data_IF_350708998079
#
_entry.id   IF_350708998079
#
_cell.length_a   1.000
_cell.length_b   1.000
_cell.length_c   1.000
_cell.angle_alpha   90.00
_cell.angle_beta   90.00
_cell.angle_gamma   90.00
#
_symmetry.space_group_name_H-M   'P 1'
#
loop_
_entity.id
_entity.type
_entity.pdbx_description
1 polymer ?
#
# COMPACT_ATOMS: atom_id res chain seq x y z
N UNK A 1 -9.76 -3.01 -0.71
CA UNK A 1 -9.22 -2.67 -2.29
C UNK A 1 -7.62 -3.32 -2.79
N UNK A 2 -7.56 -4.09 -3.63
CA UNK A 2 -6.72 -4.63 -4.02
C UNK A 2 -5.52 -4.29 -5.08
N UNK A 3 -4.16 -4.31 -4.56
CA UNK A 3 -2.98 -3.68 -5.65
C UNK A 3 -1.91 -4.73 -6.15
N UNK A 4 -0.96 -4.64 -6.95
CA UNK A 4 0.24 -4.96 -7.25
C UNK A 4 1.33 -4.17 -6.53
N UNK A 5 1.98 -5.26 -5.73
CA UNK A 5 2.98 -4.06 -5.43
C UNK A 5 4.45 -4.95 -5.89
N UNK A 6 5.54 -4.29 -6.22
CA UNK A 6 6.79 -5.18 -6.94
C UNK A 6 7.77 -4.70 -5.49
N UNK A 7 8.66 -5.50 -5.00
CA UNK A 7 9.40 -5.34 -4.16
C UNK A 7 10.32 -6.51 -4.50
N UNK A 8 11.51 -5.96 -4.50
CA UNK A 8 12.85 -6.51 -3.81
C UNK A 8 12.73 -8.14 -4.59
N UNK A 9 12.35 -8.60 -5.84
CA UNK A 9 12.14 -9.80 -6.54
C UNK A 9 10.74 -10.58 -6.30
N UNK A 10 10.31 -10.07 -5.29
CA UNK A 10 8.48 -10.57 -5.33
C UNK A 10 7.74 -9.08 -5.90
N UNK A 11 6.57 -10.11 -6.18
CA UNK A 11 5.10 -9.43 -6.95
C UNK A 11 3.91 -9.91 -5.64
N UNK A 12 3.62 -8.84 -4.89
CA UNK A 12 3.16 -9.26 -4.18
C UNK A 12 1.11 -8.46 -4.53
N UNK A 13 0.56 -9.42 -4.09
CA UNK A 13 -0.92 -9.11 -4.20
C UNK A 13 -1.16 -8.61 -2.52
N UNK A 14 -1.76 -7.09 -2.75
CA UNK A 14 -2.30 -6.73 -1.42
C UNK A 14 -3.23 -5.72 -1.32
N UNK A 15 -3.71 -6.65 -0.05
CA UNK A 15 -5.10 -5.86 0.20
C UNK A 15 -5.38 -4.27 1.51
N UNK A 16 -5.67 -3.37 0.60
CA UNK A 16 -5.66 -2.57 1.71
C UNK A 16 -7.45 -2.77 2.69
N UNK A 17 -7.26 -2.73 3.87
CA UNK A 17 -8.53 -3.23 4.86
C UNK A 17 -8.72 -1.59 5.38
N UNK A 18 -7.77 -0.76 5.47
CA UNK A 18 -7.91 0.86 5.75
C UNK A 18 -7.37 1.56 5.12
N UNK A 19 -8.08 2.70 4.73
CA UNK A 19 -7.40 3.85 4.36
C UNK A 19 -7.89 4.92 4.61
N UNK A 20 -7.06 5.62 5.69
CA UNK A 20 -7.48 6.74 5.79
C UNK A 20 -7.21 8.17 5.14
N UNK A 21 -6.92 8.92 4.21
CA UNK A 21 -6.19 10.09 4.03
C UNK A 21 -6.96 11.03 4.03
N UNK A 22 -7.08 11.87 5.33
CA UNK A 22 -8.11 13.07 5.10
C UNK A 22 -6.79 14.50 5.47
N UNK A 23 -7.01 15.07 4.20
CA UNK A 23 -6.04 16.64 4.02
C UNK A 23 -6.40 17.66 5.58
N UNK A 24 -4.80 18.25 5.86
CA UNK A 24 -5.20 19.25 7.41
C UNK A 24 -5.62 20.05 6.61
N UNK A 25 -6.52 20.69 7.35
CA UNK A 25 -7.32 22.30 7.28
C UNK A 25 -7.14 23.03 8.75
N UNK A 26 -6.19 23.60 8.16
CA UNK A 26 -5.43 24.82 9.84
C UNK A 26 -6.05 25.70 10.00
N UNK A 27 -7.79 26.01 9.02
CA UNK A 27 -8.91 26.93 9.59
C UNK A 27 -9.56 25.92 10.59
N UNK A 28 -9.86 24.45 10.80
CA UNK A 28 -10.67 24.19 11.71
C UNK A 28 -9.88 24.48 13.21
N UNK A 29 -11.35 24.01 13.83
CA UNK A 29 -11.11 24.56 15.22
C UNK A 29 -12.21 23.07 16.47
N UNK A 30 -12.28 22.37 15.21
CA UNK A 30 -12.94 22.02 16.04
C UNK A 30 -12.34 20.41 16.64
N UNK A 31 -11.08 20.12 16.15
CA UNK A 31 -10.32 19.14 16.97
C UNK A 31 -8.75 19.27 16.52
N UNK A 32 -7.67 18.84 16.80
CA UNK A 32 -6.27 19.08 16.62
C UNK A 32 -6.50 17.84 15.07
N UNK A 33 -6.94 16.48 15.22
CA UNK A 33 -7.20 16.05 14.26
C UNK A 33 -7.50 16.91 13.06
N UNK A 34 -8.47 17.48 13.06
CA UNK A 34 -9.07 18.23 11.86
C UNK A 34 -8.09 19.45 11.31
N UNK A 35 -7.26 20.36 12.22
CA UNK A 35 -6.12 21.04 11.89
C UNK A 35 -4.93 20.50 11.37
N UNK A 36 -4.48 19.37 11.44
CA UNK A 36 -2.88 18.47 11.16
C UNK A 36 -3.63 17.31 9.73
N UNK A 37 -4.60 16.99 9.58
CA UNK A 37 -5.50 16.14 9.03
C UNK A 37 -4.78 14.57 9.61
N UNK A 38 -5.24 13.33 8.65
CA UNK A 38 -5.00 12.57 9.42
C UNK A 38 -4.07 11.44 7.83
N UNK A 39 -3.21 10.72 7.47
CA UNK A 39 -2.95 9.39 6.86
C UNK A 39 -2.71 8.25 7.50
N UNK A 40 -2.97 6.94 7.13
CA UNK A 40 -2.93 5.78 7.93
C UNK A 40 -3.58 5.19 6.48
N UNK A 41 -2.58 3.75 6.95
CA UNK A 41 -3.12 2.86 5.50
C UNK A 41 -3.15 1.16 6.83
N UNK A 42 -3.62 0.65 6.55
CA UNK A 42 -4.14 -0.97 6.89
C UNK A 42 -3.97 -2.04 6.01
N UNK A 43 -2.90 -2.96 5.73
CA UNK A 43 -3.14 -3.92 4.32
C UNK A 43 -2.33 -5.15 4.44
N UNK A 44 -3.18 -6.31 3.81
CA UNK A 44 -2.44 -7.67 3.95
C UNK A 44 -1.78 -8.05 2.90
N UNK A 45 -0.77 -9.08 2.85
CA UNK A 45 -0.55 -9.57 1.96
C UNK A 45 -1.27 -10.68 1.21
N UNK A 46 -2.06 -11.04 0.36
CA UNK A 46 -3.12 -12.10 0.36
C UNK A 46 -1.64 -12.82 -0.22
N UNK A 47 -1.36 -12.70 -1.41
CA UNK A 47 -0.17 -13.62 -2.09
C UNK A 47 0.60 -12.98 -2.82
N UNK A 48 1.63 -13.62 -3.07
CA UNK A 48 2.40 -13.37 -3.63
C UNK A 48 3.76 -13.96 -5.28
N UNK A 49 4.29 -13.22 -6.03
CA UNK A 49 5.14 -14.40 -6.69
C UNK A 49 6.79 -14.14 -6.34
N UNK A 50 7.46 -15.16 -6.49
CA UNK A 50 9.09 -15.06 -5.75
C UNK A 50 9.54 -15.53 -7.35
N UNK A 51 10.64 -15.75 -7.55
CA UNK A 51 11.58 -16.00 -8.70
C UNK A 51 12.81 -16.81 -8.07
N UNK A 52 12.88 -17.68 -8.69
CA UNK A 52 13.92 -19.02 -8.31
C UNK A 52 15.46 -18.31 -8.77
N UNK A 53 16.60 -18.99 -8.22
CA UNK A 53 18.27 -18.76 -8.71
C UNK A 53 18.11 -18.61 -10.31
N UNK A 54 16.76 -19.29 -11.39
CA UNK A 54 17.11 -19.01 -13.14
C UNK A 54 16.51 -17.98 -13.18
N UNK A 55 15.77 -17.63 -12.15
CA UNK A 55 14.68 -16.55 -12.37
C UNK A 55 13.55 -16.92 -12.86
N UNK A 56 12.96 -18.13 -13.07
CA UNK A 56 11.91 -18.79 -13.42
C UNK A 56 10.77 -18.27 -11.84
N UNK A 57 8.90 -17.72 -12.51
CA UNK A 57 8.44 -17.35 -11.69
C UNK A 57 7.65 -18.61 -10.99
N UNK A 58 7.67 -18.38 -9.71
CA UNK A 58 7.17 -19.47 -8.78
C UNK A 58 5.63 -18.24 -7.71
N UNK A 59 4.88 -19.17 -7.56
CA UNK A 59 4.04 -19.07 -6.58
C UNK A 59 4.92 -18.90 -4.75
N UNK A 60 5.18 -17.47 -4.24
CA UNK A 60 5.09 -17.37 -2.71
C UNK A 60 4.13 -18.22 -1.77
N UNK A 61 5.04 -19.08 -0.99
CA UNK A 61 4.45 -19.19 -0.13
C UNK A 61 3.45 -18.85 0.83
N UNK A 62 2.88 -18.90 2.01
CA UNK A 62 2.19 -18.14 2.86
C UNK A 62 3.07 -17.47 4.00
N UNK A 63 4.01 -18.01 4.66
CA UNK A 63 4.98 -17.87 5.22
C UNK A 63 6.22 -17.03 4.04
N UNK A 64 6.47 -16.80 3.23
CA UNK A 64 7.63 -15.93 3.00
C UNK A 64 6.35 -14.86 2.13
N UNK A 65 5.55 -14.75 1.77
CA UNK A 65 4.82 -13.76 2.05
C UNK A 65 4.85 -12.90 3.35
N UNK A 66 3.94 -13.82 4.27
CA UNK A 66 3.97 -13.16 5.56
C UNK A 66 5.48 -12.60 6.13
N UNK A 67 6.92 -13.23 5.44
CA UNK A 67 7.94 -12.43 6.10
C UNK A 67 8.23 -11.57 5.18
N UNK A 68 7.71 -11.20 3.78
CA UNK A 68 7.96 -9.88 2.84
C UNK A 68 7.06 -8.85 3.52
N UNK A 69 5.60 -9.31 4.03
CA UNK A 69 5.14 -8.32 4.41
C UNK A 69 6.35 -7.73 5.85
N UNK A 70 6.74 -8.55 6.44
CA UNK A 70 7.44 -7.70 7.52
C UNK A 70 8.65 -6.76 7.49
N UNK A 71 9.22 -7.58 6.42
CA UNK A 71 10.59 -7.00 5.98
C UNK A 71 10.08 -5.99 5.18
N UNK A 72 9.26 -5.71 4.17
CA UNK A 72 9.53 -4.80 3.11
C UNK A 72 8.20 -4.27 3.34
N UNK A 73 7.74 -3.76 4.80
CA UNK A 73 6.30 -3.34 5.63
C UNK A 73 6.10 -1.99 5.04
N UNK A 74 7.14 -0.89 4.49
CA UNK A 74 7.57 0.14 4.48
C UNK A 74 7.48 0.62 2.47
N UNK A 75 8.17 -0.14 2.29
CA UNK A 75 8.49 -0.06 1.10
C UNK A 75 7.18 -0.28 0.44
N UNK A 76 6.42 -1.46 0.98
CA UNK A 76 4.96 -2.04 0.60
C UNK A 76 3.98 -0.58 0.55
N UNK A 77 3.76 0.01 1.60
CA UNK A 77 3.16 1.32 2.30
C UNK A 77 3.24 2.18 1.32
N UNK A 78 4.78 2.81 0.66
CA UNK A 78 4.97 3.59 -0.19
C UNK A 78 4.70 3.40 -1.24
N UNK A 79 4.78 2.64 -1.91
CA UNK A 79 4.01 2.07 -3.07
C UNK A 79 2.39 1.64 -3.01
N UNK A 80 1.77 1.35 -2.22
CA UNK A 80 0.68 1.67 -1.90
C UNK A 80 0.08 3.62 -1.92
N UNK A 81 0.81 3.96 -1.56
CA UNK A 81 0.64 5.50 -1.24
C UNK A 81 0.31 5.96 -2.33
N UNK A 82 1.71 5.78 -3.43
CA UNK A 82 1.82 6.20 -4.65
C UNK A 82 1.16 5.50 -5.62
N UNK A 83 0.15 4.53 -5.47
CA UNK A 83 -0.58 4.15 -6.53
C UNK A 83 -1.94 4.37 -6.29
N UNK A 84 -2.82 4.62 -4.74
CA UNK A 84 -3.62 5.50 -4.25
C UNK A 84 -3.64 7.08 -4.62
N UNK A 85 -2.48 7.80 -4.53
CA UNK A 85 -2.42 9.11 -5.13
C UNK A 85 -2.61 9.23 -6.56
N UNK A 86 -1.97 8.34 -7.23
CA UNK A 86 -2.26 8.17 -8.73
C UNK A 86 -3.38 8.65 -9.02
N UNK A 87 -4.16 7.70 -8.56
CA UNK A 87 -5.59 7.05 -9.11
C UNK A 87 -6.49 8.45 -8.41
N UNK A 88 -6.23 8.81 -6.93
CA UNK A 88 -7.32 9.85 -6.67
C UNK A 88 -6.79 10.90 -7.61
N UNK A 89 -5.55 11.46 -8.17
CA UNK A 89 -5.47 12.96 -9.39
C UNK A 89 -5.91 12.55 -10.21
N UNK A 90 -6.15 11.01 -11.02
CA UNK A 90 -6.43 10.99 -12.51
C UNK A 90 -8.09 11.18 -11.93
N UNK A 91 -9.26 10.62 -10.91
CA UNK A 91 -10.35 10.62 -10.81
C UNK A 91 -10.55 12.31 -10.67
N UNK A 92 -9.80 13.06 -9.84
CA UNK A 92 -10.10 14.89 -9.66
C UNK A 92 -9.70 15.56 -11.32
N UNK A 93 -9.04 14.92 -12.32
CA UNK A 93 -9.12 15.32 -13.29
C UNK A 93 -10.09 14.76 -14.63
N UNK A 94 -10.84 13.37 -14.47
CA UNK A 94 -11.81 13.42 -15.06
C UNK A 94 -12.96 13.63 -14.97
N UNK A 95 -13.35 14.59 -14.07
CA UNK A 95 -14.36 15.26 -13.14
C UNK A 95 -14.24 16.67 -13.31
#
# INVERSE_FOLDING_TARGET
MTYEVIVEGFVLQVEVTNCENTPPNPNSWVSDWEFYGSRELEFVVVSGITYDADGVRMDASAYECYQASQLYEHQIEAELWRQIDSRTRQQRWAA
#
